data_IF_032850397952
#
_entry.id   IF_032850397952
#
_cell.length_a   1.000
_cell.length_b   1.000
_cell.length_c   1.000
_cell.angle_alpha   90.00
_cell.angle_beta   90.00
_cell.angle_gamma   90.00
#
_symmetry.space_group_name_H-M   'P 1'
#
loop_
_entity.id
_entity.type
_entity.pdbx_description
1 polymer ?
#
# COMPACT_ATOMS: atom_id res chain seq x y z
N UNK A 1 -21.59 21.31 18.16
CA UNK A 1 -21.72 20.57 17.03
C UNK A 1 -20.43 20.41 16.26
N UNK A 2 -19.59 18.99 16.44
CA UNK A 2 -18.62 18.10 16.02
C UNK A 2 -18.36 18.37 14.28
N UNK A 3 -17.94 19.00 13.49
CA UNK A 3 -17.83 19.00 12.03
C UNK A 3 -17.47 17.07 11.80
N UNK A 4 -18.45 16.13 11.82
CA UNK A 4 -17.84 15.10 11.39
C UNK A 4 -17.48 14.87 9.90
N UNK A 5 -17.32 15.93 8.98
CA UNK A 5 -17.40 16.16 7.72
C UNK A 5 -15.58 15.76 7.41
N UNK A 6 -14.63 16.28 8.75
CA UNK A 6 -13.68 16.84 8.01
C UNK A 6 -12.56 15.25 8.76
N UNK A 7 -13.29 14.60 9.11
CA UNK A 7 -12.16 13.42 10.30
C UNK A 7 -12.49 12.36 8.95
N UNK A 8 -10.92 11.98 8.73
CA UNK A 8 -10.35 10.94 7.70
C UNK A 8 -10.84 9.14 8.70
N UNK A 9 -11.84 8.61 8.16
CA UNK A 9 -12.23 7.55 8.21
C UNK A 9 -11.34 6.57 7.73
N UNK A 10 -11.07 5.04 8.32
CA UNK A 10 -10.11 4.03 7.69
C UNK A 10 -10.95 2.64 8.17
N UNK A 11 -11.09 2.38 6.75
CA UNK A 11 -12.09 0.55 6.74
C UNK A 11 -11.74 -0.27 6.33
N UNK A 12 -11.85 -1.36 6.56
CA UNK A 12 -10.49 -2.92 6.28
C UNK A 12 -11.80 -3.35 5.32
N UNK A 13 -12.96 -2.75 4.88
CA UNK A 13 -13.80 -3.30 3.74
C UNK A 13 -13.50 -2.88 2.83
N UNK A 14 -12.99 -3.53 2.00
CA UNK A 14 -12.33 -2.83 0.38
C UNK A 14 -13.56 -3.40 -0.32
N UNK A 15 -13.88 -4.56 -0.31
CA UNK A 15 -15.10 -4.72 -1.25
C UNK A 15 -16.44 -3.60 -1.39
N UNK A 16 -16.74 -3.34 -3.17
CA UNK A 16 -17.53 -2.63 -3.14
C UNK A 16 -16.55 -1.16 -3.68
N UNK A 17 -15.63 -1.00 -3.54
CA UNK A 17 -14.47 0.08 -3.85
C UNK A 17 -13.75 0.20 -5.09
N UNK A 18 -14.10 -0.98 -5.66
CA UNK A 18 -13.47 -1.55 -6.89
C UNK A 18 -13.47 -0.38 -8.06
N UNK A 19 -14.50 0.03 -8.96
CA UNK A 19 -14.69 0.75 -9.42
C UNK A 19 -14.01 2.24 -8.85
N UNK A 20 -13.81 2.69 -7.69
CA UNK A 20 -13.25 3.91 -6.69
C UNK A 20 -11.90 3.91 -6.89
N UNK A 21 -11.29 2.71 -6.48
CA UNK A 21 -9.83 2.42 -6.49
C UNK A 21 -9.24 2.53 -8.10
N UNK A 22 -9.77 2.09 -8.87
CA UNK A 22 -9.42 1.60 -10.24
C UNK A 22 -9.17 3.02 -10.63
N UNK A 23 -10.15 4.15 -10.30
CA UNK A 23 -9.92 5.65 -10.78
C UNK A 23 -9.18 6.53 -10.06
N UNK A 24 -9.24 6.16 -8.75
CA UNK A 24 -8.12 6.96 -8.15
C UNK A 24 -6.71 6.68 -8.38
N UNK A 25 -6.34 5.16 -8.73
CA UNK A 25 -5.53 4.63 -9.23
C UNK A 25 -4.88 5.34 -10.73
N UNK A 26 -5.82 5.26 -11.68
CA UNK A 26 -5.61 5.65 -12.88
C UNK A 26 -5.35 7.41 -13.16
N UNK A 27 -5.97 8.01 -11.56
CA UNK A 27 -5.86 9.81 -11.74
C UNK A 27 -4.63 9.99 -11.29
N UNK A 28 -3.93 8.72 -10.32
CA UNK A 28 -2.23 9.13 -9.54
C UNK A 28 -1.38 8.76 -10.18
N UNK A 29 -1.60 7.87 -11.47
CA UNK A 29 -0.58 7.05 -12.82
C UNK A 29 -0.89 7.62 -14.54
N UNK A 30 -1.95 8.23 -14.31
CA UNK A 30 -2.88 8.36 -15.84
C UNK A 30 -2.68 7.32 -16.44
N UNK A 31 -3.49 7.47 -17.59
CA UNK A 31 -3.95 6.13 -18.71
C UNK A 31 -3.29 5.40 -19.38
N UNK A 32 -1.97 5.91 -19.30
CA UNK A 32 -0.62 4.98 -19.77
C UNK A 32 -0.58 3.80 -18.88
N UNK A 33 -1.47 3.40 -17.63
CA UNK A 33 -1.32 2.24 -16.96
C UNK A 33 -3.00 1.36 -16.96
N UNK A 34 -3.60 1.34 -18.03
CA UNK A 34 -5.17 1.01 -17.61
C UNK A 34 -5.00 -0.68 -18.10
N UNK A 35 -4.07 -1.12 -18.17
CA UNK A 35 -3.91 -3.04 -17.61
C UNK A 35 -3.20 -3.18 -16.44
N UNK A 36 -2.36 -2.15 -15.98
CA UNK A 36 -2.17 -1.74 -14.16
C UNK A 36 -3.76 -2.42 -13.60
N UNK A 37 -4.11 -0.96 -13.80
CA UNK A 37 -5.84 -0.69 -13.20
C UNK A 37 -6.58 -2.24 -13.34
N UNK A 38 -6.39 -2.59 -14.55
CA UNK A 38 -7.53 -3.59 -14.76
C UNK A 38 -6.84 -4.72 -13.89
N UNK A 39 -5.70 -5.39 -13.90
CA UNK A 39 -5.09 -6.38 -12.86
C UNK A 39 -5.53 -6.14 -11.93
N UNK A 40 -4.86 -4.68 -10.89
CA UNK A 40 -5.56 -4.28 -10.10
C UNK A 40 -6.94 -5.14 -9.96
N UNK A 41 -7.73 -4.46 -10.01
CA UNK A 41 -9.50 -5.08 -10.15
C UNK A 41 -9.52 -6.19 -9.82
N UNK A 42 -8.81 -7.01 -10.99
CA UNK A 42 -9.08 -8.22 -11.02
C UNK A 42 -8.60 -8.89 -9.73
N UNK A 43 -7.11 -8.44 -9.21
CA UNK A 43 -6.33 -8.92 -8.07
C UNK A 43 -7.56 -8.63 -6.82
N UNK A 44 -8.56 -7.89 -6.88
CA UNK A 44 -9.41 -7.56 -5.64
C UNK A 44 -10.21 -8.74 -5.87
N UNK A 45 -10.62 -9.55 -6.55
CA UNK A 45 -11.45 -10.87 -6.46
C UNK A 45 -10.61 -11.99 -5.70
N UNK A 46 -9.54 -12.12 -5.46
CA UNK A 46 -8.85 -12.94 -4.99
C UNK A 46 -9.13 -12.77 -3.25
N UNK A 47 -9.34 -14.59 -2.72
CA UNK A 47 -9.53 -13.79 -1.32
C UNK A 47 -8.45 -13.57 -0.14
N UNK A 48 -7.18 -13.87 -1.25
CA UNK A 48 -5.88 -13.96 -0.38
C UNK A 48 -5.39 -12.01 -0.49
N UNK A 49 -6.24 -11.54 -1.38
CA UNK A 49 -6.34 -9.69 -1.27
C UNK A 49 -7.24 -9.37 0.25
N UNK A 50 -6.35 -8.39 0.84
CA UNK A 50 -7.02 -7.76 1.75
C UNK A 50 -6.37 -6.02 1.66
N UNK A 51 -7.32 -5.00 2.53
CA UNK A 51 -7.00 -3.68 2.44
C UNK A 51 -7.70 -3.09 3.47
N UNK A 52 -7.35 -1.81 3.00
CA UNK A 52 -8.05 -0.67 3.72
C UNK A 52 -8.07 0.42 2.92
N UNK A 53 -9.20 0.94 3.38
CA UNK A 53 -9.83 2.10 2.70
C UNK A 53 -9.51 3.57 3.36
N UNK A 54 -9.22 4.96 2.83
CA UNK A 54 -9.34 5.79 4.13
C UNK A 54 -10.57 6.54 3.03
N UNK A 55 -11.51 7.15 3.67
CA UNK A 55 -12.50 8.26 3.49
C UNK A 55 -12.20 9.69 4.15
N UNK A 56 -12.83 10.61 3.33
CA UNK A 56 -13.18 11.71 4.15
C UNK A 56 -14.64 12.38 3.14
N UNK A 57 -15.46 12.45 3.99
CA UNK A 57 -17.18 12.83 3.19
C UNK A 57 -17.37 12.08 2.17
N UNK A 58 -17.34 10.83 3.03
CA UNK A 58 -18.00 9.76 2.04
C UNK A 58 -16.90 9.05 0.84
N UNK A 59 -16.42 10.25 0.15
CA UNK A 59 -15.19 10.12 -0.86
C UNK A 59 -13.96 9.19 -0.49
N UNK A 60 -13.70 8.15 -1.48
CA UNK A 60 -12.14 7.60 -1.64
C UNK A 60 -11.42 8.68 -1.29
N UNK A 61 -10.68 8.99 -0.18
CA UNK A 61 -9.29 9.68 0.26
C UNK A 61 -8.14 8.87 -0.25
N UNK A 62 -7.80 7.56 -0.09
CA UNK A 62 -6.54 6.86 -0.11
C UNK A 62 -6.90 5.00 -0.55
N UNK A 63 -6.03 4.00 -0.65
CA UNK A 63 -6.53 2.60 -0.45
C UNK A 63 -5.18 2.24 0.11
N UNK A 64 -4.97 1.36 0.65
CA UNK A 64 -3.47 0.19 0.39
C UNK A 64 -4.06 -1.34 0.32
N UNK A 65 -3.44 -2.01 -0.57
CA UNK A 65 -3.76 -3.26 -0.84
C UNK A 65 -2.76 -4.18 -0.78
N UNK A 66 -3.00 -5.27 0.01
CA UNK A 66 -1.79 -5.96 0.22
C UNK A 66 -2.66 -7.12 0.05
N UNK A 67 -1.72 -8.59 -0.31
CA UNK A 67 -1.76 -9.81 -0.71
C UNK A 67 -1.23 -10.70 -0.04
N UNK A 68 -1.97 -11.63 0.91
CA UNK A 68 -1.29 -12.65 1.87
C UNK A 68 -0.85 -13.85 0.90
N UNK A 69 0.23 -14.29 1.62
CA UNK A 69 1.28 -15.65 1.30
C UNK A 69 1.21 -16.17 2.58
N UNK A 70 1.76 -17.85 2.56
CA UNK A 70 2.15 -18.21 3.53
C UNK A 70 2.49 -17.65 4.94
N UNK A 71 3.40 -17.37 4.89
CA UNK A 71 4.02 -16.46 6.11
C UNK A 71 4.29 -15.01 6.06
N UNK A 72 3.63 -14.46 4.74
CA UNK A 72 4.34 -12.88 4.43
C UNK A 72 3.17 -11.90 3.70
N UNK A 73 3.00 -11.21 3.75
CA UNK A 73 1.95 -10.23 3.04
C UNK A 73 2.95 -9.19 2.52
N UNK A 74 2.41 -8.90 0.83
CA UNK A 74 2.94 -8.44 0.07
C UNK A 74 2.33 -6.60 -0.04
N UNK A 75 2.67 -5.35 0.22
CA UNK A 75 1.95 -4.35 0.08
C UNK A 75 1.99 -4.31 -1.88
N UNK A 76 0.82 -4.61 -2.44
CA UNK A 76 1.16 -4.40 -3.74
C UNK A 76 0.71 -2.79 -3.75
N UNK A 77 -0.03 -1.85 -3.32
CA UNK A 77 -0.33 -0.46 -3.79
C UNK A 77 -0.60 0.31 -2.40
N UNK A 78 -0.21 1.62 -1.82
CA UNK A 78 -0.40 2.49 -1.54
C UNK A 78 -0.79 3.89 -2.28
N UNK A 79 -2.15 4.17 -2.37
CA UNK A 79 -2.13 5.38 -3.17
C UNK A 79 -3.23 6.22 -2.30
N UNK A 80 -2.81 7.40 -2.35
CA UNK A 80 -2.84 8.88 -1.63
C UNK A 80 -4.08 9.83 -2.81
N UNK A 81 -5.10 9.96 -2.93
CA UNK A 81 -5.86 11.00 -3.40
C UNK A 81 -4.83 12.22 -3.52
N UNK A 82 -4.68 13.23 -4.81
CA UNK A 82 -3.30 14.12 -5.12
C UNK A 82 -3.41 14.97 -3.95
N UNK A 83 -5.22 15.47 -4.35
CA UNK A 83 -5.40 17.02 -3.45
C UNK A 83 -5.28 16.60 -1.89
N UNK A 84 -5.31 15.37 -1.49
CA UNK A 84 -5.05 15.20 0.40
C UNK A 84 -3.41 14.31 0.26
N UNK A 85 -2.97 13.98 -0.50
CA UNK A 85 -1.60 14.25 0.16
C UNK A 85 -1.10 15.33 1.25
N UNK A 86 -0.10 14.57 1.94
CA UNK A 86 0.88 15.88 3.60
C UNK A 86 -0.24 15.44 4.21
N UNK A 87 -1.04 15.34 4.66
CA UNK A 87 -2.52 15.11 5.69
C UNK A 87 -2.06 13.92 6.75
N UNK A 88 -0.90 13.27 6.29
CA UNK A 88 -1.07 12.03 7.53
C UNK A 88 -1.90 10.35 6.96
N UNK A 89 -2.74 10.83 5.69
CA UNK A 89 -3.17 9.74 5.46
C UNK A 89 -2.43 8.68 4.71
N UNK A 90 -1.68 8.70 4.29
CA UNK A 90 -0.20 7.63 3.72
C UNK A 90 0.28 6.41 4.79
N UNK A 91 0.47 7.58 5.70
CA UNK A 91 0.75 6.74 7.00
C UNK A 91 -0.35 5.93 8.10
N UNK A 92 -1.35 6.56 7.99
CA UNK A 92 -2.76 6.07 8.37
C UNK A 92 -3.04 4.71 7.62
N UNK A 93 -2.82 4.63 6.49
CA UNK A 93 -3.20 3.36 5.72
C UNK A 93 -1.86 2.75 5.86
N UNK A 94 -0.34 2.81 6.01
CA UNK A 94 0.44 1.63 6.57
C UNK A 94 0.22 1.36 7.99
N UNK A 95 0.28 2.14 8.93
CA UNK A 95 -0.71 1.58 10.12
C UNK A 95 -1.10 0.47 10.40
N UNK A 96 -2.57 0.99 9.28
CA UNK A 96 -3.99 0.05 9.70
C UNK A 96 -3.52 -0.96 8.49
N UNK A 97 -2.48 -1.23 7.53
CA UNK A 97 -2.41 -2.29 6.40
C UNK A 97 -1.22 -3.12 7.74
N UNK A 98 -0.65 -2.37 8.66
CA UNK A 98 0.64 -3.28 9.59
C UNK A 98 -0.30 -4.01 10.86
N UNK A 99 -1.13 -3.60 11.10
CA UNK A 99 -2.20 -3.42 12.12
C UNK A 99 -2.87 -5.05 11.18
N UNK A 100 -3.61 -5.05 10.30
CA UNK A 100 -4.30 -6.03 9.38
C UNK A 100 -3.26 -7.51 9.39
N UNK A 101 -2.16 -7.38 8.97
CA UNK A 101 -1.04 -8.02 8.68
C UNK A 101 -0.87 -9.19 9.92
N UNK A 102 -0.79 -8.10 10.96
CA UNK A 102 -0.91 -8.97 12.06
C UNK A 102 -1.42 -9.48 13.06
N UNK A 103 -3.29 -9.24 12.58
CA UNK A 103 -4.32 -9.77 13.04
C UNK A 103 -4.29 -11.07 11.89
N UNK A 104 -3.89 -11.45 11.06
CA UNK A 104 -3.57 -12.57 10.38
C UNK A 104 -2.48 -12.95 10.46
N UNK A 105 -1.60 -12.86 11.58
CA UNK A 105 -0.36 -13.79 12.49
C UNK A 105 0.65 -13.76 10.82
N UNK A 106 0.80 -13.19 9.88
CA UNK A 106 1.92 -12.98 9.28
C UNK A 106 3.10 -12.57 9.84
N UNK A 107 4.58 -13.57 9.37
CA UNK A 107 5.38 -12.92 10.00
C UNK A 107 6.26 -11.78 9.31
N UNK A 108 6.32 -11.47 8.11
CA UNK A 108 6.80 -10.44 7.85
C UNK A 108 6.04 -9.74 6.99
N UNK A 109 6.09 -8.35 6.55
CA UNK A 109 5.64 -7.30 5.17
C UNK A 109 6.30 -7.18 4.85
N UNK A 110 6.01 -7.19 2.84
CA UNK A 110 7.12 -6.94 2.24
C UNK A 110 6.78 -5.82 1.13
N UNK A 111 7.55 -5.10 0.88
CA UNK A 111 6.98 -3.92 -0.89
C UNK A 111 8.33 -3.71 -1.57
N UNK A 112 7.88 -3.10 -2.27
CA UNK A 112 8.82 -2.68 -3.70
C UNK A 112 8.40 -1.16 -4.24
N UNK A 113 9.49 -0.37 -4.18
CA UNK A 113 9.42 1.07 -3.89
C UNK A 113 10.32 1.45 -5.15
N UNK A 114 10.11 2.36 -5.96
CA UNK A 114 10.78 2.73 -6.73
C UNK A 114 12.36 3.60 -6.21
N UNK A 115 13.63 3.73 -6.85
CA UNK A 115 14.79 4.49 -6.37
C UNK A 115 14.32 5.84 -5.90
N UNK A 116 13.51 6.20 -7.09
CA UNK A 116 13.51 7.84 -7.01
C UNK A 116 12.19 8.69 -6.12
N UNK A 117 11.76 7.47 -5.69
CA UNK A 117 10.07 7.61 -4.95
C UNK A 117 11.00 7.84 -3.28
N UNK A 118 11.44 9.29 -3.09
CA UNK A 118 12.17 9.38 -1.83
C UNK A 118 10.73 9.79 -0.52
N UNK A 119 9.73 10.01 -1.30
CA UNK A 119 8.65 10.12 -0.13
C UNK A 119 8.00 8.87 0.88
N UNK A 120 7.92 8.15 0.00
CA UNK A 120 7.55 6.67 0.15
C UNK A 120 8.72 6.10 0.80
N UNK A 121 9.59 6.46 0.19
CA UNK A 121 10.63 5.52 1.45
C UNK A 121 11.27 6.43 2.15
N UNK A 122 10.99 7.10 2.51
CA UNK A 122 11.13 7.67 4.23
C UNK A 122 9.80 7.58 5.62
N UNK A 123 8.47 7.25 4.68
CA UNK A 123 7.47 6.32 5.08
C UNK A 123 7.84 5.34 5.72
N UNK A 124 8.61 4.30 4.60
CA UNK A 124 8.68 3.45 4.80
C UNK A 124 10.13 2.64 6.00
N UNK A 125 10.59 3.71 6.04
CA UNK A 125 11.64 3.45 6.63
C UNK A 125 11.76 4.10 8.05
N UNK A 126 10.64 4.88 8.42
CA UNK A 126 9.83 5.60 9.55
C UNK A 126 8.95 4.52 10.37
N UNK A 127 8.37 3.68 9.23
CA UNK A 127 7.31 2.80 10.00
C UNK A 127 8.32 1.20 9.93
N UNK A 128 9.88 1.26 9.95
CA UNK A 128 10.77 0.62 10.43
C UNK A 128 11.24 -0.77 9.29
N UNK A 129 10.35 -0.90 8.08
CA UNK A 129 11.35 -1.33 6.92
C UNK A 129 12.81 -0.97 6.46
N UNK A 130 13.18 -2.44 6.31
CA UNK A 130 14.53 -2.10 5.87
C UNK A 130 14.76 -1.97 4.65
N UNK A 131 15.80 -2.51 3.83
CA UNK A 131 16.02 -2.41 2.52
C UNK A 131 16.66 -4.00 2.68
N UNK A 132 16.76 -4.77 1.60
CA UNK A 132 16.19 -6.34 1.72
C UNK A 132 17.49 -6.31 0.41
N UNK A 133 16.47 -6.06 -0.39
CA UNK A 133 17.42 -6.49 -2.08
C UNK A 133 17.25 -5.07 -2.84
N UNK A 134 17.65 -5.25 -4.17
CA UNK A 134 17.46 -4.17 -5.24
C UNK A 134 17.17 -4.99 -5.80
N UNK A 135 16.15 -4.44 -7.33
CA UNK A 135 15.79 -5.35 -9.00
C UNK A 135 16.22 -4.14 -9.51
N UNK A 136 17.22 -4.40 -10.46
CA UNK A 136 17.83 -3.06 -11.46
C UNK A 136 16.72 -2.97 -12.27
N UNK A 137 17.16 -2.14 -13.17
CA UNK A 137 15.61 -1.87 -14.68
C UNK A 137 14.41 -2.17 -13.96
N UNK A 138 13.51 -2.13 -13.02
CA UNK A 138 12.28 -2.74 -12.47
C UNK A 138 11.24 -1.74 -13.07
N UNK A 139 11.36 -0.46 -13.10
CA UNK A 139 10.64 0.46 -13.12
C UNK A 139 10.59 0.88 -14.72
N UNK A 140 10.05 1.40 -15.74
CA UNK A 140 10.25 2.30 -16.69
C UNK A 140 9.43 3.74 -16.76
N UNK A 141 10.56 4.62 -16.62
CA UNK A 141 9.36 5.96 -16.84
C UNK A 141 10.10 6.48 -18.15
N UNK A 142 9.20 6.87 -18.85
CA UNK A 142 9.73 7.58 -20.07
C UNK A 142 10.65 6.27 -20.92
N UNK A 143 11.60 7.14 -21.07
CA UNK A 143 13.33 5.94 -21.13
C UNK A 143 13.81 5.59 -20.57
N UNK A 144 13.46 6.25 -19.25
CA UNK A 144 14.69 5.79 -17.97
C UNK A 144 14.33 4.61 -17.47
N UNK A 145 14.91 3.92 -17.36
CA UNK A 145 15.24 2.79 -15.98
C UNK A 145 15.10 2.84 -14.59
N UNK A 146 14.53 2.45 -13.62
CA UNK A 146 14.63 2.85 -12.54
C UNK A 146 14.76 1.91 -11.66
N UNK A 147 15.58 1.48 -10.58
CA UNK A 147 15.45 1.05 -10.13
C UNK A 147 14.36 0.32 -8.82
N UNK A 148 13.89 -0.82 -8.72
CA UNK A 148 13.64 -1.10 -7.64
C UNK A 148 13.88 -1.27 -6.11
N UNK A 149 13.85 -0.77 -4.89
CA UNK A 149 14.23 -1.20 -3.37
C UNK A 149 13.23 -2.15 -2.73
N UNK A 150 13.53 -3.34 -2.47
CA UNK A 150 12.74 -4.03 -1.88
C UNK A 150 13.04 -4.07 -0.44
N UNK A 151 12.14 -4.05 0.53
CA UNK A 151 12.20 -3.73 2.21
C UNK A 151 11.02 -4.65 2.19
N UNK A 152 11.50 -5.18 3.40
CA UNK A 152 10.87 -5.78 4.49
C UNK A 152 10.61 -4.94 6.07
N UNK A 153 10.07 -5.71 6.49
CA UNK A 153 9.15 -5.11 7.88
C UNK A 153 8.88 -6.36 8.87
N UNK A 154 9.46 -7.31 9.66
CA UNK A 154 9.59 -8.17 10.62
C UNK A 154 7.80 -7.76 11.22
N UNK A 155 6.62 -8.14 11.50
CA UNK A 155 5.53 -7.77 12.58
C UNK A 155 5.93 -8.22 13.45
N UNK A 156 6.57 -9.73 13.99
CA UNK A 156 6.98 -10.20 15.32
C UNK A 156 8.33 -10.51 15.78
N UNK A 157 8.84 -10.30 16.78
CA UNK A 157 10.12 -10.22 17.10
C UNK A 157 10.48 -11.86 17.14
N UNK A 158 11.96 -12.01 16.07
CA UNK A 158 12.63 -13.62 15.67
C UNK A 158 12.30 -13.85 17.31
N UNK A 159 11.83 -14.81 17.58
CA UNK A 159 11.92 -16.31 18.65
C UNK A 159 12.61 -16.81 17.69
N UNK A 160 14.58 -16.65 18.36
CA UNK A 160 15.12 -17.42 17.45
C UNK A 160 15.17 -18.68 19.08
N UNK A 161 14.51 -20.01 17.98
CA UNK A 161 14.31 -21.27 18.44
C UNK A 161 15.51 -21.64 18.36
N UNK A 162 16.97 -21.43 19.11
CA UNK A 162 18.31 -22.05 19.06
C UNK A 162 17.88 -23.68 19.18
N UNK A 163 18.57 -24.37 18.44
CA UNK A 163 18.71 -26.09 18.85
C UNK A 163 19.58 -25.91 19.87
#
# INVERSE_FOLDING_TARGET
>A
MTDSACSIGYSDKISGWDTQIGALYLSVYGEKKPTEAESLTRLMKSPALYGVIAQKGGSLAGFILLLASLDSTDILEICVHPDMRRSGIGKGLLEAGLFQARQRRQNSIILEVAEDNLAAQTLYHQAGFKQISRRQNYYLRGTAHIDALVMEKQLFGSSKTSP
#
